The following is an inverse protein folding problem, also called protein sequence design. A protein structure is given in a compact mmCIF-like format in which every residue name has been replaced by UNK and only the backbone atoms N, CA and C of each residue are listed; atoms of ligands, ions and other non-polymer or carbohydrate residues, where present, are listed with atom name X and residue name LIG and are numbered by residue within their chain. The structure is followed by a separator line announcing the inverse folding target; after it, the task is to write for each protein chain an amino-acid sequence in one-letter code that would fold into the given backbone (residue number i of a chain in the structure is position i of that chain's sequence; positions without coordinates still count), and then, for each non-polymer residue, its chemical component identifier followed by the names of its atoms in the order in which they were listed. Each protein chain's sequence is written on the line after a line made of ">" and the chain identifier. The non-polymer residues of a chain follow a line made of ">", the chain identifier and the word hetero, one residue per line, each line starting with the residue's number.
data_IF_238585569318
#
_entry.id   IF_238585569318
#
_cell.length_a   1.000
_cell.length_b   1.000
_cell.length_c   1.000
_cell.angle_alpha   90.00
_cell.angle_beta   90.00
_cell.angle_gamma   90.00
#
_symmetry.space_group_name_H-M   'P 1'
#
loop_
_entity.id
_entity.type
_entity.pdbx_description
1 polymer ?
#
# COMPACT_ATOMS: atom_id res chain seq x y z
N UNK A 1 -8.76 -8.92 0.27
CA UNK A 1 -8.39 -10.32 -0.52
C UNK A 1 -9.30 -11.01 -0.25
N UNK A 2 -9.73 -12.45 -0.80
CA UNK A 2 -10.77 -13.08 -0.80
C UNK A 2 -10.35 -14.32 0.63
N UNK A 3 -9.29 -13.98 1.27
CA UNK A 3 -8.72 -14.70 2.60
C UNK A 3 -9.88 -14.29 3.43
N UNK A 4 -10.71 -14.56 3.98
CA UNK A 4 -10.97 -14.24 5.31
C UNK A 4 -9.94 -14.36 6.90
N UNK A 5 -9.44 -15.51 6.70
CA UNK A 5 -8.46 -15.84 7.84
C UNK A 5 -7.24 -14.83 8.26
N UNK A 6 -7.08 -14.46 9.44
CA UNK A 6 -5.88 -13.60 9.92
C UNK A 6 -4.46 -14.06 9.63
N UNK A 7 -4.37 -15.76 10.32
CA UNK A 7 -3.42 -16.01 9.65
C UNK A 7 -3.11 -16.21 8.47
N UNK A 8 -3.56 -16.73 7.86
CA UNK A 8 -3.34 -17.32 6.35
C UNK A 8 -3.53 -15.53 5.59
N UNK A 9 -3.95 -14.52 5.79
CA UNK A 9 -3.37 -13.26 5.36
C UNK A 9 -1.95 -12.95 6.15
N UNK A 10 -1.84 -12.96 6.95
CA UNK A 10 -0.04 -12.90 7.53
C UNK A 10 0.86 -13.81 6.75
N UNK A 11 0.07 -15.13 6.40
CA UNK A 11 1.45 -16.10 6.17
C UNK A 11 1.41 -15.39 4.51
N UNK A 12 0.38 -15.00 3.76
CA UNK A 12 0.52 -14.25 2.33
C UNK A 12 1.64 -13.45 2.61
N UNK A 13 0.97 -12.23 3.59
CA UNK A 13 1.79 -11.37 3.74
C UNK A 13 3.56 -11.29 3.13
N UNK A 14 3.98 -12.62 4.53
CA UNK A 14 5.24 -12.74 4.52
C UNK A 14 6.36 -13.43 3.50
N UNK A 15 5.19 -14.34 2.94
CA UNK A 15 5.69 -14.95 1.45
C UNK A 15 5.71 -14.05 0.34
N UNK A 16 4.83 -13.55 -0.12
CA UNK A 16 4.92 -12.21 -0.78
C UNK A 16 6.40 -11.23 -0.54
N UNK A 17 6.69 -10.86 0.51
CA UNK A 17 7.74 -9.89 1.04
C UNK A 17 9.40 -10.95 1.04
N UNK A 18 9.05 -11.91 0.93
CA UNK A 18 10.10 -13.27 1.18
C UNK A 18 10.29 -12.91 -0.40
N UNK A 19 9.05 -13.23 -1.24
CA UNK A 19 9.79 -13.05 -2.26
C UNK A 19 10.48 -11.78 -3.35
N UNK A 20 10.13 -11.04 -2.73
CA UNK A 20 10.29 -9.58 -3.46
C UNK A 20 11.99 -9.10 -2.84
N UNK A 21 11.61 -9.41 -1.74
CA UNK A 21 13.58 -9.35 -1.12
C UNK A 21 14.40 -10.83 -2.00
N UNK A 22 14.19 -11.27 -2.28
CA UNK A 22 14.70 -12.50 -2.83
C UNK A 22 15.19 -12.45 -4.25
N UNK A 23 14.29 -11.97 -4.77
CA UNK A 23 14.61 -11.05 -6.37
C UNK A 23 14.86 -9.67 -6.40
N UNK A 24 14.51 -8.60 -5.46
CA UNK A 24 15.23 -7.36 -5.53
C UNK A 24 16.29 -6.87 -4.41
N UNK A 25 16.27 -7.78 -3.56
CA UNK A 25 16.69 -7.08 -2.12
C UNK A 25 16.13 -5.89 -1.59
N UNK A 26 15.22 -5.96 -1.97
CA UNK A 26 14.60 -4.70 -1.24
C UNK A 26 13.86 -5.07 -0.29
N UNK A 27 13.60 -4.43 1.00
CA UNK A 27 12.58 -4.80 2.01
C UNK A 27 11.29 -3.86 1.41
N UNK A 28 10.14 -4.30 1.29
CA UNK A 28 8.95 -3.84 1.00
C UNK A 28 7.48 -3.60 2.12
N UNK A 29 6.88 -3.10 1.93
CA UNK A 29 5.58 -3.24 2.89
C UNK A 29 4.34 -3.64 2.33
N UNK A 30 3.78 -4.47 2.61
CA UNK A 30 3.11 -5.30 1.81
C UNK A 30 1.31 -5.16 2.42
N UNK A 31 0.21 -3.99 1.95
CA UNK A 31 -0.61 -4.14 2.17
C UNK A 31 -2.15 -4.47 1.84
N UNK A 32 -2.44 -5.49 2.21
CA UNK A 32 -3.81 -6.28 1.83
C UNK A 32 -4.82 -5.23 1.44
N UNK A 33 -5.54 -5.13 0.78
CA UNK A 33 -6.35 -4.11 0.46
C UNK A 33 -7.82 -4.93 0.08
N UNK A 34 -9.09 -4.65 0.11
CA UNK A 34 -10.37 -5.31 -0.51
C UNK A 34 -10.64 -5.19 -1.48
N UNK A 35 -11.04 -5.99 -2.63
CA UNK A 35 -11.18 -6.10 -4.07
C UNK A 35 -11.73 -4.80 -4.50
N UNK A 36 -11.69 -4.37 -5.45
CA UNK A 36 -12.33 -3.29 -6.27
C UNK A 36 -12.47 -2.13 -5.24
N UNK A 37 -10.99 -1.83 -4.62
CA UNK A 37 -11.09 -0.43 -3.81
C UNK A 37 -9.59 0.60 -4.49
N UNK A 38 -9.23 0.42 -5.05
CA UNK A 38 -8.40 0.55 -6.11
C UNK A 38 -8.53 1.80 -6.78
N UNK A 39 -8.03 3.20 -6.91
CA UNK A 39 -8.19 3.97 -7.70
C UNK A 39 -7.94 3.15 -9.52
N UNK A 40 -9.02 3.11 -10.68
CA UNK A 40 -8.02 3.16 -11.61
C UNK A 40 -8.44 4.42 -12.60
N UNK A 41 -7.80 4.58 -13.45
CA UNK A 41 -7.87 5.31 -14.92
C UNK A 41 -9.32 5.38 -15.51
N UNK A 42 -9.93 6.44 -15.89
CA UNK A 42 -10.95 6.11 -17.30
C UNK A 42 -10.83 4.74 -18.11
N UNK A 43 -9.21 4.45 -18.43
CA UNK A 43 -8.58 3.79 -19.68
C UNK A 43 -9.01 1.96 -18.97
N UNK A 44 -8.90 2.12 -17.84
CA UNK A 44 -9.28 0.81 -16.88
C UNK A 44 -7.95 0.78 -16.27
N UNK A 45 -6.35 1.22 -16.17
CA UNK A 45 -5.66 0.99 -15.50
C UNK A 45 -5.39 1.01 -14.53
N UNK A 46 -4.40 0.43 -13.25
CA UNK A 46 -4.30 0.74 -12.36
C UNK A 46 -3.71 2.24 -12.24
N UNK A 47 -4.29 3.40 -11.75
CA UNK A 47 -3.42 4.45 -11.35
C UNK A 47 -2.68 4.75 -10.17
N UNK A 48 -1.24 4.42 -10.23
CA UNK A 48 -0.05 4.54 -9.42
C UNK A 48 -0.54 5.59 -8.40
N UNK A 49 -0.39 7.05 -9.04
CA UNK A 49 -0.14 8.29 -8.37
C UNK A 49 -1.31 8.22 -7.26
N UNK A 50 -2.44 8.28 -7.54
CA UNK A 50 -3.78 7.91 -6.81
C UNK A 50 -3.70 7.30 -5.67
N UNK A 51 -3.34 6.03 -6.29
CA UNK A 51 -3.03 4.88 -5.27
C UNK A 51 -1.87 5.34 -4.11
N UNK A 52 -1.12 5.97 -4.37
CA UNK A 52 0.11 6.19 -3.60
C UNK A 52 -0.46 7.24 -2.62
N UNK A 53 -1.37 8.39 -3.48
CA UNK A 53 -2.30 9.10 -2.37
C UNK A 53 -2.87 8.99 -1.57
N UNK A 54 -3.90 7.58 -1.93
CA UNK A 54 -4.77 6.43 -0.93
C UNK A 54 -4.11 5.83 0.07
N UNK A 55 -2.86 5.64 -0.27
CA UNK A 55 -1.89 4.86 0.34
C UNK A 55 -1.48 5.69 1.81
N UNK A 56 -1.25 7.25 1.32
CA UNK A 56 -0.82 8.10 2.44
C UNK A 56 -1.97 8.95 3.29
N UNK A 57 -3.18 8.38 2.61
CA UNK A 57 -4.80 9.50 3.10
C UNK A 57 -4.81 8.19 4.30
N UNK A 58 -4.61 7.30 4.52
CA UNK A 58 -4.82 5.84 4.68
C UNK A 58 -6.09 5.61 4.86
N UNK A 59 -6.37 5.52 3.34
CA UNK A 59 -7.65 4.79 2.51
C UNK A 59 -7.63 3.63 2.01
N UNK A 60 -6.50 3.04 2.14
CA UNK A 60 -6.11 1.46 1.65
C UNK A 60 -5.78 0.82 3.14
N UNK A 61 -5.82 1.29 3.92
CA UNK A 61 -5.52 0.30 5.44
C UNK A 61 -6.47 -0.49 5.67
N UNK A 62 -6.11 -1.30 5.93
CA UNK A 62 -7.02 -3.01 6.36
C UNK A 62 -7.32 -2.41 8.17
N UNK A 63 -8.47 -2.39 8.37
CA UNK A 63 -8.28 -1.91 9.69
C UNK A 63 -8.13 -2.37 11.09
N UNK A 64 -7.33 -3.34 10.97
CA UNK A 64 -6.68 -4.09 11.76
C UNK A 64 -5.27 -3.85 12.66
N UNK A 65 -4.31 -3.03 11.32
CA UNK A 65 -3.00 -2.99 11.24
C UNK A 65 -2.64 -1.68 11.72
N UNK A 66 -3.64 -0.53 12.09
CA UNK A 66 -3.01 0.79 12.98
C UNK A 66 -2.66 0.64 14.29
N UNK A 67 -3.06 -0.38 14.68
CA UNK A 67 -2.26 -0.81 16.40
C UNK A 67 -0.95 -0.95 15.69
N UNK A 68 0.27 -1.32 14.89
CA UNK A 68 1.20 -2.15 14.39
C UNK A 68 1.59 -0.67 14.70
N UNK A 69 2.11 0.48 14.93
CA UNK A 69 3.20 1.39 15.48
C UNK A 69 3.83 1.68 13.85
N UNK A 70 3.20 1.43 12.77
CA UNK A 70 4.46 1.69 11.66
C UNK A 70 3.90 2.84 11.03
N UNK A 71 5.42 3.76 11.11
CA UNK A 71 4.87 5.31 11.05
C UNK A 71 4.51 5.44 9.55
N UNK A 72 3.51 5.78 9.38
CA UNK A 72 3.12 6.41 8.14
C UNK A 72 4.11 7.63 7.36
N UNK A 73 4.99 6.73 6.20
CA UNK A 73 5.62 7.73 5.63
C UNK A 73 4.53 9.08 5.50
N UNK A 74 4.93 9.99 5.81
CA UNK A 74 4.67 11.37 5.87
C UNK A 74 4.97 12.03 4.53
N UNK A 75 4.01 12.14 3.61
CA UNK A 75 4.09 12.97 2.57
C UNK A 75 4.98 14.20 2.84
N UNK A 76 6.57 14.25 2.61
CA UNK A 76 6.73 15.37 2.82
C UNK A 76 6.90 15.73 1.19
N UNK A 77 5.69 16.54 0.72
CA UNK A 77 5.93 17.57 -0.10
C UNK A 77 6.72 18.87 -0.36
N UNK A 78 7.98 18.20 -0.99
CA UNK A 78 8.93 19.66 -1.00
C UNK A 78 7.39 20.65 -2.39
N UNK A 79 7.11 21.58 -1.13
CA UNK A 79 6.42 22.64 -2.06
C UNK A 79 7.10 23.10 -3.32
N UNK A 80 7.01 22.53 -4.65
CA UNK A 80 7.44 23.46 -5.89
C UNK A 80 7.15 24.73 -5.68
N UNK A 81 8.28 25.30 -4.86
CA UNK A 81 8.23 26.95 -5.42
C UNK A 81 8.35 27.19 -6.90
N UNK A 82 7.14 27.44 -7.42
CA UNK A 82 6.96 28.95 -8.65
C UNK A 82 6.92 29.99 -8.38
N UNK A 83 8.35 30.20 -8.66
CA UNK A 83 8.20 32.24 -8.32
C UNK A 83 9.40 32.47 -9.06
N UNK A 84 8.75 33.27 -10.20
CA UNK A 84 9.68 33.92 -11.37
C UNK A 84 8.13 34.70 -11.70
#
# INVERSE_FOLDING_TARGET
>A
CRLSDPDEREALRKAVRAAIYEHSGIDCHVVLIPPRSLPFTTSGKLSRSKAKQYYFSGHCDEPELADQGVARPTEQTPAASVGR
#
